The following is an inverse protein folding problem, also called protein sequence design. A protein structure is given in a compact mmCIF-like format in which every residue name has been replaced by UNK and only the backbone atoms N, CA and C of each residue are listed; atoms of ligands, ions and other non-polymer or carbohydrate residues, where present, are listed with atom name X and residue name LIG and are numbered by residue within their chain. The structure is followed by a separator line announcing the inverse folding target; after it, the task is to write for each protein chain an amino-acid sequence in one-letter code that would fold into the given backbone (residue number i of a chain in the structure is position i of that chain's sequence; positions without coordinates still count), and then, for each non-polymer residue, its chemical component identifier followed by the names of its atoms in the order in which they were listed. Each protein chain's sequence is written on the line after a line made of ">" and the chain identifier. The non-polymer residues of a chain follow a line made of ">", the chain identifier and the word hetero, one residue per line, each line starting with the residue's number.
data_IF_766722605642
#
_entry.id   IF_766722605642
#
_cell.length_a   1.000
_cell.length_b   1.000
_cell.length_c   1.000
_cell.angle_alpha   90.00
_cell.angle_beta   90.00
_cell.angle_gamma   90.00
#
_symmetry.space_group_name_H-M   'P 1'
#
loop_
_entity.id
_entity.type
_entity.pdbx_description
1 polymer ?
#
# COMPACT_ATOMS: atom_id res chain seq x y z
N UNK A 1 7.95 -4.13 19.54
CA UNK A 1 8.91 -3.54 18.73
C UNK A 1 9.10 -2.04 18.79
N UNK A 2 10.75 -2.25 18.67
CA UNK A 2 11.16 -0.58 18.79
C UNK A 2 10.67 0.30 17.35
N UNK A 3 10.64 1.23 17.60
CA UNK A 3 9.69 2.38 16.99
C UNK A 3 10.67 2.88 16.18
N UNK A 4 12.38 2.98 16.72
CA UNK A 4 12.92 3.62 15.58
C UNK A 4 13.44 2.68 14.79
N UNK A 5 13.46 1.66 14.83
CA UNK A 5 14.27 0.97 13.72
C UNK A 5 12.77 0.56 12.78
N UNK A 6 11.81 1.25 12.77
CA UNK A 6 10.48 1.07 12.06
C UNK A 6 10.27 2.31 11.06
N UNK A 7 10.46 1.83 9.39
CA UNK A 7 10.29 2.65 8.53
C UNK A 7 8.74 2.00 7.63
N UNK A 8 8.20 3.15 6.97
CA UNK A 8 6.90 3.03 6.30
C UNK A 8 7.55 3.35 5.02
N UNK A 9 7.03 2.29 3.87
CA UNK A 9 7.20 2.38 2.35
C UNK A 9 5.87 2.91 2.04
N UNK A 10 5.70 3.74 1.20
CA UNK A 10 4.99 4.41 0.26
C UNK A 10 5.13 4.97 -0.71
N UNK A 11 4.43 6.15 -1.03
CA UNK A 11 4.56 6.59 -2.53
C UNK A 11 4.32 8.02 -2.40
N UNK A 12 3.65 8.28 -1.47
CA UNK A 12 3.45 9.96 -1.25
C UNK A 12 2.22 10.94 -2.28
N UNK A 13 1.30 9.79 -2.88
CA UNK A 13 0.47 10.43 -2.81
C UNK A 13 -0.71 11.07 -2.21
N UNK A 14 -1.42 12.04 -2.86
CA UNK A 14 -2.67 12.40 -2.25
C UNK A 14 -3.84 11.04 -1.59
N UNK A 15 -4.31 11.16 -0.64
CA UNK A 15 -4.96 10.38 0.06
C UNK A 15 -4.69 9.31 1.30
N UNK A 16 -4.71 7.83 0.67
CA UNK A 16 -4.32 7.04 1.65
C UNK A 16 -2.96 7.07 2.24
N UNK A 17 -1.89 7.11 0.95
CA UNK A 17 -0.39 7.28 0.76
C UNK A 17 -0.12 8.63 1.66
N UNK A 18 -0.52 9.53 1.46
CA UNK A 18 -0.79 10.70 2.01
C UNK A 18 -0.76 10.39 3.88
N UNK A 19 -2.23 10.16 3.86
CA UNK A 19 -2.42 9.87 5.41
C UNK A 19 -1.76 8.82 6.02
N UNK A 20 -1.27 7.93 5.71
CA UNK A 20 0.01 7.03 6.21
C UNK A 20 1.27 7.39 6.23
N UNK A 21 1.47 8.43 5.73
CA UNK A 21 3.00 9.21 6.09
C UNK A 21 2.89 10.17 7.30
N UNK A 22 2.16 10.95 7.10
CA UNK A 22 0.86 11.61 8.16
C UNK A 22 0.99 10.95 9.39
N UNK A 23 0.60 10.12 9.47
CA UNK A 23 0.84 9.06 11.05
C UNK A 23 1.96 8.97 11.11
N UNK A 24 2.95 8.50 10.41
CA UNK A 24 4.05 8.14 10.62
C UNK A 24 5.26 9.03 10.94
N UNK A 25 4.51 10.24 10.20
CA UNK A 25 5.87 11.70 11.14
C UNK A 25 5.28 12.10 12.45
N UNK A 26 3.97 11.11 12.81
CA UNK A 26 3.36 12.09 14.22
C UNK A 26 3.93 10.82 15.38
N UNK A 27 3.93 9.82 14.51
CA UNK A 27 4.57 8.74 15.85
C UNK A 27 5.99 8.73 15.73
N UNK A 28 6.48 9.04 15.23
CA UNK A 28 8.15 9.77 14.81
C UNK A 28 8.55 8.31 14.30
N UNK A 29 8.06 8.00 13.67
CA UNK A 29 8.47 6.49 12.36
C UNK A 29 9.24 7.56 10.85
N UNK A 30 10.36 6.38 11.00
CA UNK A 30 11.18 6.78 9.25
C UNK A 30 9.98 6.65 8.19
N UNK A 31 10.24 7.30 7.23
CA UNK A 31 8.88 7.20 5.87
C UNK A 31 10.02 7.55 4.67
N UNK A 32 9.77 6.53 3.81
CA UNK A 32 9.95 5.85 2.47
C UNK A 32 9.44 6.13 1.28
N UNK A 33 8.79 7.31 0.89
CA UNK A 33 8.21 7.74 -0.79
C UNK A 33 9.01 7.18 -1.83
N UNK A 34 8.65 5.76 -2.35
CA UNK A 34 9.04 5.85 -3.63
C UNK A 34 8.18 6.87 -5.00
N UNK A 35 8.61 7.46 -5.56
CA UNK A 35 8.93 8.09 -6.69
C UNK A 35 9.06 8.34 -7.75
N UNK A 36 8.94 8.93 -8.94
CA UNK A 36 9.05 9.34 -10.01
C UNK A 36 9.42 10.75 -10.72
N UNK A 37 10.40 10.85 -11.47
CA UNK A 37 10.85 12.04 -11.71
C UNK A 37 9.21 12.41 -12.58
N UNK A 38 8.59 13.74 -12.36
CA UNK A 38 7.23 14.19 -13.10
C UNK A 38 6.16 13.06 -12.35
N UNK A 39 6.14 12.71 -11.39
CA UNK A 39 5.31 12.06 -10.52
C UNK A 39 4.26 13.12 -9.85
N UNK A 40 3.08 13.29 -9.74
CA UNK A 40 2.46 14.36 -8.96
C UNK A 40 2.13 13.48 -7.50
N UNK A 41 2.88 14.14 -6.42
CA UNK A 41 2.38 13.77 -5.38
C UNK A 41 2.64 14.91 -4.23
N UNK A 42 2.19 14.64 -2.99
CA UNK A 42 2.20 15.43 -2.20
C UNK A 42 2.68 15.75 -0.69
N UNK A 43 3.62 14.53 -0.73
CA UNK A 43 4.19 13.98 0.29
C UNK A 43 6.02 13.93 -0.20
N UNK A 44 6.46 14.64 0.52
CA UNK A 44 8.25 14.65 0.19
C UNK A 44 9.37 14.24 1.14
N UNK A 45 8.54 13.69 2.39
CA UNK A 45 9.31 13.53 3.35
C UNK A 45 9.73 12.23 3.34
N UNK A 46 11.32 11.55 3.27
CA UNK A 46 11.50 10.61 2.52
C UNK A 46 11.69 10.10 1.21
N UNK A 47 11.44 11.16 0.29
CA UNK A 47 11.44 11.34 -1.58
C UNK A 47 12.74 10.00 -1.97
N UNK A 48 12.31 9.03 -2.57
CA UNK A 48 13.43 8.20 -3.24
C UNK A 48 12.95 8.20 -4.67
N UNK A 49 13.34 9.25 -5.48
CA UNK A 49 13.01 9.31 -6.78
C UNK A 49 13.83 8.10 -7.53
N UNK A 50 13.02 7.53 -8.27
CA UNK A 50 13.87 6.11 -9.03
C UNK A 50 14.14 6.57 -10.15
N UNK A 51 14.62 5.96 -10.44
CA UNK A 51 14.93 6.10 -12.33
C UNK A 51 14.66 5.09 -13.23
N UNK A 52 15.28 5.22 -14.47
CA UNK A 52 14.20 4.34 -15.30
C UNK A 52 14.69 3.18 -14.92
N UNK A 53 16.00 2.13 -14.71
CA UNK A 53 16.47 1.19 -14.78
C UNK A 53 15.82 0.88 -13.25
N UNK A 54 15.85 1.23 -12.71
CA UNK A 54 15.15 1.12 -11.14
C UNK A 54 13.68 0.68 -11.26
N UNK A 55 12.97 1.51 -11.80
CA UNK A 55 11.32 1.60 -12.21
C UNK A 55 11.21 0.00 -13.18
N UNK A 56 12.37 -0.21 -13.66
CA UNK A 56 12.17 -1.32 -14.55
C UNK A 56 12.58 -2.62 -13.71
N UNK A 57 12.78 -2.77 -12.27
CA UNK A 57 12.77 -3.75 -11.59
C UNK A 57 11.66 -4.62 -11.34
N UNK A 58 10.51 -3.93 -11.25
CA UNK A 58 9.08 -4.42 -10.73
C UNK A 58 8.45 -5.30 -12.36
N UNK A 59 9.15 -5.09 -13.28
CA UNK A 59 8.08 -5.34 -14.54
C UNK A 59 7.49 -6.64 -14.51
N UNK A 60 8.64 -8.07 -14.45
CA UNK A 60 8.45 -9.44 -14.76
C UNK A 60 7.16 -9.07 -13.49
N UNK A 61 7.22 -9.34 -12.40
CA UNK A 61 6.33 -8.93 -11.10
C UNK A 61 5.04 -8.63 -11.96
N UNK A 62 4.57 -7.42 -12.45
CA UNK A 62 3.75 -6.92 -12.17
C UNK A 62 3.12 -7.13 -13.53
N UNK A 63 3.95 -7.93 -14.65
CA UNK A 63 3.43 -8.66 -15.63
C UNK A 63 2.14 -9.87 -15.29
N UNK A 64 3.15 -10.62 -14.55
CA UNK A 64 2.62 -11.36 -13.77
C UNK A 64 0.91 -11.09 -13.23
N UNK A 65 1.42 -10.46 -12.13
CA UNK A 65 0.50 -9.71 -11.44
C UNK A 65 -1.15 -9.36 -12.54
N UNK A 66 -0.55 -8.51 -13.23
CA UNK A 66 -1.89 -7.87 -14.50
C UNK A 66 -2.31 -9.68 -15.04
N UNK A 67 -1.77 -10.86 -15.59
CA UNK A 67 -2.38 -11.83 -15.63
C UNK A 67 -3.77 -12.21 -15.03
N UNK A 68 -2.72 -12.77 -13.55
CA UNK A 68 -3.62 -13.30 -12.31
C UNK A 68 -5.09 -12.15 -11.96
N UNK A 69 -5.19 -11.08 -12.27
CA UNK A 69 -5.96 -9.63 -12.35
C UNK A 69 -6.56 -9.85 -13.54
N UNK A 70 -6.37 -10.81 -14.91
CA UNK A 70 -6.93 -10.18 -16.09
C UNK A 70 -6.62 -8.49 -16.37
N UNK A 71 -5.92 -7.96 -16.08
CA UNK A 71 -5.43 -6.70 -16.57
C UNK A 71 -4.74 -6.28 -17.21
N UNK A 72 -4.28 -5.81 -17.99
CA UNK A 72 -2.94 -4.98 -18.83
C UNK A 72 -2.19 -4.05 -17.85
N UNK A 73 -1.02 -4.90 -18.07
CA UNK A 73 0.25 -4.13 -17.78
C UNK A 73 0.67 -3.24 -18.67
N UNK A 74 0.31 -1.97 -18.87
CA UNK A 74 0.04 -1.65 -20.29
C UNK A 74 1.56 -0.34 -20.73
N UNK A 75 2.32 -0.54 -21.45
CA UNK A 75 2.99 0.35 -22.54
C UNK A 75 2.48 1.50 -22.40
N UNK A 76 1.01 1.26 -22.92
CA UNK A 76 0.51 2.78 -23.90
C UNK A 76 -0.06 3.87 -22.66
N UNK A 77 0.25 3.26 -21.37
CA UNK A 77 0.10 4.13 -20.46
C UNK A 77 1.38 4.74 -19.44
N UNK A 78 2.19 5.49 -20.05
CA UNK A 78 3.59 5.51 -19.47
C UNK A 78 3.24 6.00 -17.71
N UNK A 79 2.37 6.62 -17.60
CA UNK A 79 1.97 7.53 -16.10
C UNK A 79 1.86 6.55 -15.36
N UNK A 80 1.19 5.74 -16.06
CA UNK A 80 0.08 4.83 -15.05
C UNK A 80 1.20 3.51 -14.42
N UNK A 81 1.64 3.41 -16.01
CA UNK A 81 2.81 2.06 -15.46
C UNK A 81 4.18 2.20 -14.49
N UNK A 82 4.66 3.52 -14.53
CA UNK A 82 5.48 4.46 -13.60
C UNK A 82 4.68 3.80 -12.67
N UNK A 83 3.64 4.66 -11.93
CA UNK A 83 2.97 4.60 -10.71
C UNK A 83 2.75 2.93 -10.58
N UNK A 84 2.49 2.29 -11.15
CA UNK A 84 2.64 0.92 -10.76
C UNK A 84 3.75 0.07 -10.58
N UNK A 85 4.85 0.79 -10.95
CA UNK A 85 6.38 0.49 -10.60
C UNK A 85 6.46 0.84 -9.62
N UNK A 86 6.39 2.03 -8.94
CA UNK A 86 6.38 2.80 -7.56
C UNK A 86 6.06 1.63 -6.23
N UNK A 87 4.33 1.00 -6.84
CA UNK A 87 3.95 0.18 -5.63
C UNK A 87 4.61 -0.68 -5.31
N UNK A 88 4.78 -1.24 -6.48
CA UNK A 88 5.67 -2.12 -6.67
C UNK A 88 7.33 -2.16 -5.66
N UNK A 89 7.74 -1.44 -5.66
CA UNK A 89 8.91 -0.89 -4.54
C UNK A 89 8.32 -0.86 -3.12
N UNK A 90 6.81 0.14 -2.80
CA UNK A 90 6.68 -0.12 -1.55
C UNK A 90 6.22 -1.42 -1.11
N UNK A 91 5.43 -2.44 -1.79
CA UNK A 91 5.47 -3.44 -1.54
C UNK A 91 6.23 -4.59 -1.40
N UNK A 92 7.46 -4.48 -2.21
CA UNK A 92 8.95 -4.94 -1.86
C UNK A 92 9.59 -4.99 -0.86
N UNK A 93 9.51 -3.66 -0.32
CA UNK A 93 10.41 -3.56 0.73
C UNK A 93 9.48 -3.71 1.98
N UNK A 94 8.49 -3.34 2.12
CA UNK A 94 7.43 -3.84 3.13
C UNK A 94 7.32 -5.34 3.55
N UNK A 95 7.49 -5.94 4.75
CA UNK A 95 7.23 -7.05 5.17
C UNK A 95 5.93 -7.28 5.37
N UNK A 96 5.14 -5.98 6.00
CA UNK A 96 3.90 -6.25 6.28
C UNK A 96 3.19 -5.01 5.36
N UNK A 97 1.88 -5.54 4.80
CA UNK A 97 1.40 -4.05 3.87
C UNK A 97 -0.49 -3.84 4.33
N UNK A 98 -0.17 -2.57 4.66
CA UNK A 98 -1.47 -1.75 4.86
C UNK A 98 -2.09 -1.14 3.86
N UNK A 99 -3.66 -1.08 3.11
CA UNK A 99 -4.00 -1.19 2.25
C UNK A 99 -5.45 -0.60 2.43
N UNK A 100 -5.55 0.89 2.15
CA UNK A 100 -7.11 2.03 1.71
C UNK A 100 -7.36 1.45 0.75
N UNK A 101 -8.32 0.81 0.76
CA UNK A 101 -9.27 0.27 -0.92
C UNK A 101 -10.90 -0.10 -0.57
N UNK A 102 -11.23 -0.84 -1.28
CA UNK A 102 -12.28 -1.47 -2.22
C UNK A 102 -12.05 -3.02 -2.74
N UNK A 103 -12.59 -4.04 -1.56
CA UNK A 103 -12.77 -5.49 -2.52
C UNK A 103 -13.52 -5.80 -3.08
N UNK A 104 -13.34 -6.24 -4.06
CA UNK A 104 -14.22 -6.57 -5.28
C UNK A 104 -15.08 -8.14 -4.89
N UNK A 105 -16.10 -8.28 -5.42
CA UNK A 105 -16.41 -9.79 -5.59
C UNK A 105 -15.43 -11.02 -6.29
N UNK A 106 -15.01 -10.51 -6.90
CA UNK A 106 -13.92 -11.38 -7.38
C UNK A 106 -12.37 -11.60 -5.78
N UNK A 107 -12.98 -10.96 -5.07
CA UNK A 107 -11.51 -10.65 -4.01
C UNK A 107 -11.02 -10.24 -4.50
N UNK A 108 -10.20 -9.57 -5.76
CA UNK A 108 -9.42 -8.25 -5.96
C UNK A 108 -9.37 -7.22 -5.52
N UNK A 109 -8.65 -6.21 -5.24
CA UNK A 109 -8.38 -5.09 -4.45
C UNK A 109 -9.05 -3.88 -5.91
N UNK A 110 -9.81 -2.98 -5.92
CA UNK A 110 -10.12 -2.08 -7.39
C UNK A 110 -9.12 -1.18 -7.65
N UNK A 111 -8.73 -0.62 -8.80
CA UNK A 111 -7.67 0.18 -9.02
C UNK A 111 -6.60 -0.03 -9.01
N UNK A 112 -5.58 0.70 -8.83
CA UNK A 112 -4.18 0.72 -9.02
C UNK A 112 -3.63 -0.10 -7.65
N UNK A 113 -4.49 0.65 -6.79
CA UNK A 113 -3.98 -0.05 -5.30
C UNK A 113 -4.03 -1.85 -5.56
N UNK A 114 -5.06 -2.56 -6.01
CA UNK A 114 -4.99 -3.96 -6.37
C UNK A 114 -4.22 -4.59 -6.68
N UNK A 115 -2.85 -3.92 -7.67
CA UNK A 115 -1.84 -4.15 -8.16
C UNK A 115 -0.44 -4.98 -6.73
N UNK A 116 -0.86 -3.30 -5.55
CA UNK A 116 -0.06 -4.05 -4.88
C UNK A 116 -0.47 -4.87 -3.90
N UNK A 117 -1.98 -5.09 -3.46
CA UNK A 117 -2.56 -6.01 -3.08
C UNK A 117 -2.45 -7.81 -3.35
N UNK A 118 -2.22 -7.69 -4.73
CA UNK A 118 -1.83 -8.66 -5.68
C UNK A 118 -0.67 -9.37 -5.17
N UNK A 119 0.43 -8.81 -5.43
CA UNK A 119 1.99 -8.96 -5.48
C UNK A 119 2.04 -8.78 -3.96
N UNK A 120 1.40 -8.48 -3.12
CA UNK A 120 1.91 -9.19 -1.73
C UNK A 120 1.06 -10.07 -1.18
N UNK A 121 -0.06 -10.66 -1.41
CA UNK A 121 -0.73 -12.16 -1.89
C UNK A 121 0.38 -13.25 -2.56
N UNK A 122 1.41 -12.46 -3.28
CA UNK A 122 2.23 -13.60 -4.55
C UNK A 122 3.55 -13.59 -3.67
N UNK A 123 3.59 -12.73 -2.86
CA UNK A 123 5.10 -12.43 -2.18
C UNK A 123 4.69 -13.31 -0.63
N UNK A 124 3.45 -14.22 -0.58
CA UNK A 124 2.66 -14.36 0.86
C UNK A 124 2.93 -13.51 1.89
N UNK A 125 3.13 -12.25 1.95
CA UNK A 125 2.90 -11.13 3.25
C UNK A 125 1.66 -10.78 3.75
N UNK A 126 2.26 -10.72 4.79
CA UNK A 126 0.56 -10.32 5.78
C UNK A 126 0.28 -9.09 5.34
N UNK A 127 -1.21 -9.62 4.71
CA UNK A 127 -1.64 -8.52 4.21
C UNK A 127 -3.26 -8.38 4.63
N UNK A 128 -3.37 -6.90 5.16
CA UNK A 128 -4.38 -6.18 5.72
C UNK A 128 -5.10 -4.85 4.78
N UNK A 129 -6.49 -5.19 4.37
CA UNK A 129 -7.35 -4.16 3.39
C UNK A 129 -7.87 -3.64 4.37
N UNK A 130 -8.28 -2.03 4.72
CA UNK A 130 -9.30 -1.28 5.28
C UNK A 130 -10.31 -1.23 3.91
N UNK A 131 -11.34 -1.65 4.05
CA UNK A 131 -12.88 -1.80 2.90
C UNK A 131 -13.57 -0.53 3.30
N UNK A 132 -13.25 0.70 2.78
CA UNK A 132 -13.96 2.14 3.20
C UNK A 132 -15.56 1.87 3.16
N UNK A 133 -16.33 1.25 2.28
CA UNK A 133 -17.43 1.00 1.68
C UNK A 133 -17.94 -0.32 2.79
N UNK A 134 -17.41 -1.25 3.57
CA UNK A 134 -18.07 -2.04 4.60
C UNK A 134 -17.78 -1.41 5.77
N UNK A 135 -16.77 -0.24 6.47
CA UNK A 135 -15.97 0.27 7.05
C UNK A 135 -15.30 -0.94 7.98
N UNK A 136 -14.67 -2.01 7.74
CA UNK A 136 -14.23 -2.97 8.30
C UNK A 136 -12.52 -3.27 7.45
N UNK A 137 -11.88 -3.70 8.75
CA UNK A 137 -10.50 -4.36 8.45
C UNK A 137 -10.87 -5.89 7.65
N UNK A 138 -9.88 -6.23 6.91
CA UNK A 138 -9.48 -7.27 6.02
C UNK A 138 -8.56 -7.92 6.06
N UNK A 139 -8.27 -9.54 6.75
CA UNK A 139 -6.60 -9.90 6.66
C UNK A 139 -6.65 -10.98 5.61
N UNK A 140 -5.69 -11.04 4.66
CA UNK A 140 -5.35 -12.17 3.62
C UNK A 140 -4.86 -13.73 4.30
N UNK A 141 -5.92 -14.59 4.47
CA UNK A 141 -5.13 -15.34 5.24
C UNK A 141 -4.85 -16.31 4.22
N UNK A 142 -4.31 -16.41 3.13
CA UNK A 142 -4.01 -17.54 2.21
C UNK A 142 -4.70 -17.74 0.85
N UNK A 143 -5.72 -17.54 0.81
CA UNK A 143 -7.12 -18.36 0.25
C UNK A 143 -8.40 -16.99 0.26
N UNK A 144 -8.72 -16.46 0.76
CA UNK A 144 -9.57 -15.64 1.20
C UNK A 144 -9.63 -14.43 1.95
N UNK A 145 -10.40 -13.23 2.38
CA UNK A 145 -10.63 -12.49 3.22
C UNK A 145 -11.08 -12.65 4.67
N UNK A 146 -10.40 -12.71 5.22
CA UNK A 146 -11.33 -12.57 6.89
C UNK A 146 -11.88 -11.21 7.70
N UNK A 147 -12.61 -11.20 7.72
CA UNK A 147 -13.29 -10.01 8.15
C UNK A 147 -13.08 -9.54 9.72
N UNK A 148 -12.39 -8.40 9.85
CA UNK A 148 -12.43 -8.56 11.29
C UNK A 148 -13.66 -8.02 11.84
N UNK A 149 -13.57 -8.16 13.37
CA UNK A 149 -14.88 -7.38 14.62
C UNK A 149 -14.21 -5.72 14.41
N UNK A 150 -15.62 -5.53 14.42
CA UNK A 150 -15.34 -4.18 14.61
C UNK A 150 -14.74 -3.57 15.93
N UNK A 151 -13.66 -2.48 15.99
CA UNK A 151 -12.83 -1.94 16.46
C UNK A 151 -11.78 -2.92 16.42
N UNK A 152 -11.50 -4.15 16.27
CA UNK A 152 -10.25 -5.00 16.06
C UNK A 152 -9.86 -4.59 15.11
N UNK A 153 -9.18 -3.48 14.80
CA UNK A 153 -7.75 -3.75 13.70
C UNK A 153 -6.59 -4.20 13.98
N UNK A 154 -5.61 -4.52 12.83
CA UNK A 154 -4.98 -4.78 12.86
C UNK A 154 -3.91 -3.97 13.71
N UNK A 155 -2.56 -4.84 14.10
CA UNK A 155 -1.53 -4.21 15.23
C UNK A 155 0.13 -4.39 13.84
N UNK A 156 0.53 -3.89 13.89
CA UNK A 156 1.99 -3.88 12.94
C UNK A 156 2.94 -4.83 14.25
N UNK A 157 2.90 -5.86 13.76
CA UNK A 157 3.47 -6.97 14.10
C UNK A 157 6.14 -6.90 13.03
N UNK A 158 5.63 -6.19 12.06
CA UNK A 158 7.23 -6.03 11.77
C UNK A 158 7.36 -4.80 11.83
N UNK A 159 8.76 -4.35 11.98
CA UNK A 159 9.28 -3.22 11.49
C UNK A 159 9.84 -2.06 10.08
N UNK A 160 9.20 -3.15 9.29
CA UNK A 160 9.27 -2.56 7.56
C UNK A 160 7.74 -2.73 7.25
N UNK A 161 6.87 -1.69 7.39
CA UNK A 161 5.11 -1.64 6.88
C UNK A 161 5.22 -0.91 5.40
N UNK A 162 4.22 -1.46 4.75
CA UNK A 162 3.78 -0.79 3.64
C UNK A 162 2.36 -0.26 4.19
N UNK A 163 2.19 1.50 3.73
CA UNK A 163 0.67 1.75 3.73
C UNK A 163 0.64 2.94 2.26
N UNK A 164 -0.01 1.81 1.85
CA UNK A 164 -0.90 2.28 0.54
C UNK A 164 -2.26 2.53 0.07
N UNK A 165 -2.94 2.91 -0.78
CA UNK A 165 -4.44 2.81 -1.15
C UNK A 165 -4.83 3.98 -2.13
N UNK A 166 -6.41 4.02 -2.26
CA UNK A 166 -7.33 4.83 -2.83
C UNK A 166 -6.56 6.29 -2.27
N UNK A 167 -7.07 7.41 -3.93
CA UNK A 167 -6.45 8.48 -3.73
C UNK A 167 -8.10 9.43 -3.19
N UNK A 168 -8.98 8.49 -3.45
CA UNK A 168 -10.27 9.01 -2.55
C UNK A 168 -10.63 8.39 -1.40
N UNK A 169 -9.60 9.11 -0.01
CA UNK A 169 -9.73 8.50 1.08
C UNK A 169 -11.06 9.21 1.93
N UNK A 170 -11.56 8.39 2.49
CA UNK A 170 -12.49 8.96 3.10
C UNK A 170 -12.43 8.81 5.14
N UNK A 171 -13.26 9.74 5.57
CA UNK A 171 -13.14 10.12 7.33
C UNK A 171 -12.62 8.76 7.79
N UNK A 172 -13.19 7.59 7.73
CA UNK A 172 -12.77 6.01 8.66
C UNK A 172 -11.82 5.47 7.59
N UNK A 173 -11.84 5.53 6.43
CA UNK A 173 -10.44 5.04 6.10
C UNK A 173 -8.97 5.98 6.69
N UNK A 174 -9.22 7.63 7.11
CA UNK A 174 -8.06 7.56 7.88
C UNK A 174 -8.02 7.32 9.42
N UNK A 175 -9.26 7.30 9.97
CA UNK A 175 -9.54 6.98 11.30
C UNK A 175 -9.06 5.62 10.69
N UNK A 176 -9.23 4.74 10.00
CA UNK A 176 -8.55 3.21 10.60
C UNK A 176 -7.06 3.58 10.19
N UNK A 177 -6.26 4.21 9.59
CA UNK A 177 -4.65 4.33 9.45
C UNK A 177 -4.29 5.08 10.85
N UNK A 178 -4.95 5.77 11.35
CA UNK A 178 -4.63 6.15 12.46
C UNK A 178 -4.96 5.80 13.57
N UNK A 179 -5.53 4.84 13.63
CA UNK A 179 -6.11 3.57 14.97
C UNK A 179 -5.14 2.85 14.80
N UNK A 180 -4.47 2.40 13.50
CA UNK A 180 -3.33 1.37 13.73
C UNK A 180 -2.26 1.67 13.90
N UNK A 181 -1.77 2.88 13.57
CA UNK A 181 -0.83 3.77 14.38
C UNK A 181 -1.20 4.17 16.02
N UNK A 182 -1.88 4.20 16.34
CA UNK A 182 -1.67 4.35 17.91
C UNK A 182 -1.74 3.10 18.50
N UNK A 183 -2.20 1.75 17.83
CA UNK A 183 -2.17 0.67 18.49
C UNK A 183 -0.92 -0.23 18.37
N UNK A 184 0.15 0.37 17.15
CA UNK A 184 1.26 -0.10 17.03
C UNK A 184 2.20 0.58 17.50
N UNK A 185 2.77 1.77 17.41
CA UNK A 185 3.50 2.84 18.01
C UNK A 185 3.41 3.52 18.98
#
# INVERSE_FOLDING_TARGET
>A
MNKDDCILFSGGAAGAEQAFGEAAERHGIEEVNFSFAGHNIVRTRGLRVLNHEELASGDVSLEYVGRLMNRRYTADAPTIRRILQTIWYQVNNGQEIYVIGTIQDDGSVRGGTGWGAEFAKICNKPLHVFDQAQDAWFTWNGTSWDRREAGDGPVATHIHITGTGTRLLQPNGRKAIDDLFERSF
#
